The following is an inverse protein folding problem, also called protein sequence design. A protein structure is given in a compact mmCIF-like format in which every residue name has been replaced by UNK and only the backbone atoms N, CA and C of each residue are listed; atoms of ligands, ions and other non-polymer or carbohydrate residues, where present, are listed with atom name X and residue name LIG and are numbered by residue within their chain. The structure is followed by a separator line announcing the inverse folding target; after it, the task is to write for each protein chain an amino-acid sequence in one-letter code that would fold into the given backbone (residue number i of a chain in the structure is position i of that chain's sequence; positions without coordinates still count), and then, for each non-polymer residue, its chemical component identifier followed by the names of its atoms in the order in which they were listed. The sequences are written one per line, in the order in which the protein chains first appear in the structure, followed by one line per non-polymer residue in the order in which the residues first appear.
data_IF_400393823549
#
_entry.id   IF_400393823549
#
_cell.length_a   1.000
_cell.length_b   1.000
_cell.length_c   1.000
_cell.angle_alpha   90.00
_cell.angle_beta   90.00
_cell.angle_gamma   90.00
#
_symmetry.space_group_name_H-M   'P 1'
#
loop_
_entity.id
_entity.type
_entity.pdbx_description
1 polymer ?
#
# COMPACT_ATOMS: atom_id res chain seq x y z
N UNK A 1 2.39 -3.75 11.51
CA UNK A 1 1.02 -3.09 12.36
C UNK A 1 -0.08 -3.60 13.07
N UNK A 2 -0.38 -4.62 12.44
CA UNK A 2 -1.82 -5.33 12.78
C UNK A 2 -1.26 -6.77 13.46
N UNK A 3 -0.54 -7.34 13.63
CA UNK A 3 -0.19 -8.75 14.24
C UNK A 3 -0.35 -8.49 15.38
N UNK A 4 -0.06 -7.60 16.15
CA UNK A 4 0.06 -7.13 18.10
C UNK A 4 -1.83 -7.14 18.13
N UNK A 5 -2.36 -6.46 17.38
CA UNK A 5 -3.95 -6.09 17.26
C UNK A 5 -4.84 -7.25 17.10
N UNK A 6 -4.35 -7.81 16.19
CA UNK A 6 -4.93 -9.30 15.36
C UNK A 6 -4.47 -10.60 16.94
N UNK A 7 -3.39 -10.12 16.96
CA UNK A 7 -3.24 -11.33 18.38
C UNK A 7 -3.82 -11.23 19.90
N UNK A 8 -4.20 -9.87 19.86
CA UNK A 8 -4.74 -9.07 21.00
C UNK A 8 -4.18 -8.97 22.20
N UNK A 9 -3.29 -8.87 21.72
CA UNK A 9 -1.97 -8.98 22.61
C UNK A 9 -1.31 -7.55 23.14
N UNK A 10 -2.25 -6.07 22.85
CA UNK A 10 -2.23 -4.67 22.99
C UNK A 10 -3.31 -4.49 23.86
N UNK A 11 -3.35 -3.87 24.91
CA UNK A 11 -4.95 -3.14 24.78
C UNK A 11 -5.12 -2.30 24.42
N UNK A 12 -6.08 -2.55 23.41
CA UNK A 12 -7.39 -2.21 22.68
C UNK A 12 -7.83 -0.49 23.23
N UNK A 13 -8.00 -0.77 23.92
CA UNK A 13 -8.35 0.52 24.70
C UNK A 13 -9.79 1.25 24.22
N UNK A 14 -10.36 0.37 24.29
CA UNK A 14 -12.52 0.16 23.81
C UNK A 14 -12.57 0.08 22.54
N UNK A 15 -11.64 -0.08 21.70
CA UNK A 15 -11.31 -0.24 20.06
C UNK A 15 -11.52 -1.78 19.70
N UNK A 16 -12.51 -2.00 18.85
CA UNK A 16 -12.89 -3.18 18.58
C UNK A 16 -12.18 -2.93 16.85
N UNK A 17 -11.07 -3.54 16.20
CA UNK A 17 -11.18 -3.54 15.09
C UNK A 17 -11.36 -4.27 13.79
N UNK A 18 -12.23 -4.20 12.71
CA UNK A 18 -12.32 -4.94 11.69
C UNK A 18 -11.16 -5.00 10.76
N UNK A 19 -10.08 -6.11 10.17
CA UNK A 19 -9.61 -5.51 8.94
C UNK A 19 -10.07 -5.86 8.15
N UNK A 20 -10.23 -5.01 6.96
CA UNK A 20 -10.56 -5.49 5.70
C UNK A 20 -9.60 -5.25 4.97
N UNK A 21 -9.19 -5.82 3.67
CA UNK A 21 -7.95 -6.92 2.94
C UNK A 21 -8.48 -6.46 1.64
N UNK A 22 -7.88 -5.13 0.97
CA UNK A 22 -7.83 -4.75 -0.18
C UNK A 22 -7.02 -4.43 -1.23
N UNK A 23 -6.66 -4.42 -2.25
CA UNK A 23 -5.60 -3.55 -2.71
C UNK A 23 -5.93 -2.01 -2.65
N UNK A 24 -4.44 -1.69 -2.79
CA UNK A 24 -4.08 0.03 -2.32
C UNK A 24 -5.29 0.99 -3.45
N UNK A 25 -5.24 0.59 -4.90
CA UNK A 25 -5.92 1.37 -5.72
C UNK A 25 -7.37 1.55 -5.68
N UNK A 26 -7.99 0.09 -4.80
CA UNK A 26 -9.66 0.09 -4.26
C UNK A 26 -9.42 0.97 -2.63
N UNK A 27 -8.19 1.14 -1.81
CA UNK A 27 -8.20 1.98 -0.66
C UNK A 27 -8.43 3.28 -0.86
N UNK A 28 -7.41 3.70 -1.92
CA UNK A 28 -7.48 4.97 -2.16
C UNK A 28 -8.88 5.77 -2.46
N UNK A 29 -9.57 4.98 -3.67
CA UNK A 29 -10.73 5.00 -4.12
C UNK A 29 -11.83 4.89 -3.01
N UNK A 30 -11.65 4.13 -2.01
CA UNK A 30 -12.74 4.05 -0.74
C UNK A 30 -12.01 5.76 -0.03
N UNK A 31 -11.23 6.30 0.27
CA UNK A 31 -10.56 7.20 0.81
C UNK A 31 -11.65 8.59 0.01
N UNK A 32 -12.21 8.38 -0.76
CA UNK A 32 -12.28 9.67 -1.21
C UNK A 32 -13.56 9.60 -0.76
N UNK A 33 -14.75 8.65 -0.80
CA UNK A 33 -15.85 8.09 -0.10
C UNK A 33 -16.11 7.97 1.41
N UNK A 34 -14.76 8.28 1.99
CA UNK A 34 -14.40 8.23 3.61
C UNK A 34 -15.06 6.54 4.40
N UNK A 35 -15.11 5.44 3.45
CA UNK A 35 -15.70 4.50 3.86
C UNK A 35 -14.97 4.07 5.30
N UNK A 36 -13.62 4.33 5.78
CA UNK A 36 -12.85 3.58 6.56
C UNK A 36 -12.82 4.13 7.85
N UNK A 37 -12.55 3.86 9.19
CA UNK A 37 -12.23 4.81 9.70
C UNK A 37 -10.90 5.37 9.55
N UNK A 38 -9.84 4.36 9.94
CA UNK A 38 -8.67 4.29 9.70
C UNK A 38 -8.11 3.39 7.90
N UNK A 39 -6.94 4.10 7.07
CA UNK A 39 -7.32 3.44 6.28
C UNK A 39 -5.38 3.33 5.66
N UNK A 40 -4.63 2.84 5.01
CA UNK A 40 -3.75 2.53 4.18
C UNK A 40 -3.89 3.76 2.88
N UNK A 41 -3.47 4.56 2.73
CA UNK A 41 -3.84 5.53 1.41
C UNK A 41 -2.16 5.73 0.76
N UNK A 42 -2.15 5.56 -1.22
CA UNK A 42 -0.76 6.45 -1.58
C UNK A 42 -0.93 7.49 -1.32
N UNK A 43 0.60 8.17 -0.87
CA UNK A 43 0.28 9.42 -0.48
C UNK A 43 -0.30 10.56 -1.39
N UNK A 44 0.13 10.03 -2.95
CA UNK A 44 -0.39 11.13 -3.65
C UNK A 44 -2.01 11.38 -3.52
N UNK A 45 -2.82 9.89 -2.97
CA UNK A 45 -4.39 10.38 -2.83
C UNK A 45 -4.64 10.78 -1.64
N UNK A 46 -3.70 11.47 -0.85
CA UNK A 46 -4.13 12.00 0.41
C UNK A 46 -4.55 13.75 0.30
N UNK A 47 -3.44 14.45 -0.93
CA UNK A 47 -4.20 15.65 -1.11
C UNK A 47 -5.48 15.95 -1.61
N UNK A 48 -6.28 14.61 -2.16
CA UNK A 48 -7.71 14.64 -2.67
C UNK A 48 -8.57 14.60 -1.34
N UNK A 49 -8.03 14.04 -0.15
CA UNK A 49 -9.10 13.24 1.34
C UNK A 49 -8.31 14.10 2.38
N UNK A 50 -7.94 15.16 2.33
CA UNK A 50 -7.06 15.71 3.39
C UNK A 50 -7.83 16.40 4.47
N UNK A 51 -9.22 16.98 3.67
CA UNK A 51 -10.35 17.69 4.50
C UNK A 51 -10.99 16.35 5.34
N UNK A 52 -10.90 15.50 4.68
CA UNK A 52 -11.55 14.06 5.39
C UNK A 52 -10.90 13.32 6.85
N UNK A 53 -9.50 13.21 6.47
CA UNK A 53 -8.44 12.04 6.79
C UNK A 53 -7.51 13.34 7.76
N UNK A 54 -6.47 13.06 8.29
CA UNK A 54 -5.29 13.36 9.08
C UNK A 54 -4.59 12.14 8.71
N UNK A 55 -3.25 12.33 9.07
CA UNK A 55 -1.88 11.54 8.18
C UNK A 55 -1.76 10.93 10.00
N UNK A 56 -1.39 9.85 10.64
CA UNK A 56 -0.85 9.23 11.29
C UNK A 56 0.52 9.43 11.50
N UNK A 57 1.30 9.18 12.45
CA UNK A 57 2.79 9.68 12.85
C UNK A 57 3.59 8.48 12.87
N UNK A 58 2.84 7.28 12.12
CA UNK A 58 3.32 5.90 11.76
C UNK A 58 3.05 4.96 11.17
N UNK A 59 3.83 4.46 10.86
CA UNK A 59 3.89 3.46 9.64
C UNK A 59 3.31 3.47 7.98
N UNK A 60 3.82 4.19 7.75
CA UNK A 60 4.13 4.98 6.45
C UNK A 60 5.08 4.30 5.63
N UNK A 61 5.19 3.79 4.72
CA UNK A 61 6.05 3.24 3.90
C UNK A 61 7.04 4.18 3.03
N UNK A 62 8.35 4.68 2.95
CA UNK A 62 9.27 5.36 2.16
C UNK A 62 9.93 4.38 1.83
N UNK A 63 10.57 4.52 0.26
CA UNK A 63 11.85 4.07 -0.66
C UNK A 63 12.85 4.91 -0.11
N UNK A 64 14.22 4.63 -0.03
CA UNK A 64 15.25 5.23 0.13
C UNK A 64 16.27 4.31 -0.90
N UNK A 65 16.64 4.95 -1.85
CA UNK A 65 17.20 4.53 -2.97
C UNK A 65 16.44 2.94 -3.36
N UNK A 66 14.96 2.85 -3.12
CA UNK A 66 14.53 1.87 -3.48
C UNK A 66 12.70 2.19 -4.21
N UNK A 67 12.12 1.85 -4.38
CA UNK A 67 10.67 1.79 -4.96
C UNK A 67 9.88 1.56 -6.23
N UNK A 68 9.33 2.38 -6.90
CA UNK A 68 8.44 1.49 -7.96
C UNK A 68 9.35 1.28 -9.03
N UNK A 69 9.19 0.71 -9.92
CA UNK A 69 10.05 0.36 -11.38
C UNK A 69 9.03 0.61 -12.87
N UNK A 70 9.88 0.74 -13.87
CA UNK A 70 8.97 0.43 -14.94
C UNK A 70 9.85 -0.86 -15.84
N UNK A 71 9.02 -1.94 -16.10
CA UNK A 71 9.58 -2.87 -16.96
C UNK A 71 8.75 -3.31 -18.18
N UNK A 72 9.67 -3.87 -19.34
CA UNK A 72 9.09 -4.12 -20.51
C UNK A 72 9.29 -5.80 -20.87
N UNK A 73 9.63 -5.84 -22.08
CA UNK A 73 9.68 -7.20 -22.59
C UNK A 73 11.16 -7.26 -23.05
N UNK A 74 11.43 -6.39 -23.26
CA UNK A 74 12.80 -5.92 -24.49
C UNK A 74 13.20 -4.40 -23.69
N UNK A 75 14.49 -4.23 -24.00
CA UNK A 75 14.86 -3.38 -23.32
C UNK A 75 14.32 -1.83 -23.92
N UNK A 76 14.24 -0.87 -23.36
CA UNK A 76 13.52 0.10 -23.71
C UNK A 76 14.09 1.55 -23.12
N UNK A 77 13.97 2.49 -24.32
CA UNK A 77 14.32 4.13 -23.86
C UNK A 77 13.69 4.60 -23.11
N UNK A 78 13.51 5.57 -22.25
CA UNK A 78 12.73 6.65 -21.59
C UNK A 78 11.78 7.95 -22.87
N UNK A 79 12.44 7.51 -23.66
CA UNK A 79 11.77 8.27 -24.70
C UNK A 79 10.41 7.46 -25.68
N UNK A 80 11.32 6.67 -25.79
CA UNK A 80 9.92 5.56 -26.03
C UNK A 80 8.68 5.33 -25.39
N UNK A 81 9.43 5.23 -24.20
CA UNK A 81 8.31 4.91 -22.80
C UNK A 81 7.70 5.89 -22.41
N UNK A 82 7.81 7.12 -22.79
CA UNK A 82 6.94 8.36 -22.77
C UNK A 82 5.33 8.18 -23.79
N UNK A 83 5.57 7.39 -25.26
CA UNK A 83 4.76 6.98 -26.00
C UNK A 83 4.06 6.04 -26.23
N UNK A 84 4.63 5.12 -25.06
CA UNK A 84 3.88 4.01 -24.66
C UNK A 84 2.92 3.53 -24.11
N UNK A 85 2.12 2.76 -24.18
CA UNK A 85 0.83 2.37 -23.51
C UNK A 85 1.45 1.63 -22.11
N UNK A 86 1.49 2.27 -20.81
CA UNK A 86 1.57 1.54 -19.52
C UNK A 86 0.91 0.94 -18.46
N UNK A 87 0.69 -0.08 -18.29
CA UNK A 87 -0.15 -0.95 -17.85
C UNK A 87 -0.07 -0.38 -16.19
N UNK A 88 -0.84 -0.06 -15.41
CA UNK A 88 -0.48 0.91 -14.14
C UNK A 88 -1.35 0.25 -13.31
N UNK A 89 -1.15 0.09 -11.98
CA UNK A 89 -1.62 -0.61 -10.75
C UNK A 89 -2.55 0.30 -9.89
N UNK A 90 -3.10 1.23 -10.70
CA UNK A 90 -4.48 2.34 -10.37
C UNK A 90 -3.29 4.21 -10.37
N UNK A 91 -4.28 4.64 -10.89
CA UNK A 91 -4.06 6.32 -11.22
C UNK A 91 -3.98 6.95 -10.04
N UNK A 92 -4.43 6.06 -9.05
CA UNK A 92 -4.26 7.22 -7.67
C UNK A 92 -2.54 7.07 -6.55
N UNK A 93 -2.24 6.21 -7.21
CA UNK A 93 -1.08 5.38 -6.52
C UNK A 93 0.32 6.43 -6.71
N UNK A 94 0.85 6.71 -5.54
CA UNK A 94 2.05 7.39 -5.48
C UNK A 94 2.96 6.91 -6.90
N UNK A 95 3.48 5.50 -6.89
CA UNK A 95 3.82 4.95 -8.25
C UNK A 95 3.74 5.50 -9.88
N UNK A 96 2.02 5.78 -9.71
CA UNK A 96 1.55 6.59 -10.72
C UNK A 96 2.16 8.12 -10.99
N UNK A 97 1.71 8.89 -9.89
CA UNK A 97 2.36 10.45 -9.68
C UNK A 97 3.79 10.33 -10.38
N UNK A 98 5.03 9.52 -9.69
CA UNK A 98 6.40 9.23 -9.89
C UNK A 98 6.42 9.01 -11.26
N UNK A 99 5.93 8.47 -11.54
CA UNK A 99 6.13 7.89 -13.39
C UNK A 99 5.41 9.17 -14.06
N UNK A 100 4.65 9.71 -13.48
CA UNK A 100 4.30 10.50 -14.78
C UNK A 100 5.06 12.20 -14.06
N UNK A 101 5.57 12.61 -13.17
CA UNK A 101 6.56 13.19 -12.77
C UNK A 101 7.80 13.25 -13.87
N UNK A 102 8.44 12.25 -14.10
CA UNK A 102 9.19 11.38 -14.63
C UNK A 102 9.44 11.54 -16.10
N UNK A 103 8.14 11.55 -16.48
CA UNK A 103 7.52 11.10 -18.00
C UNK A 103 7.17 12.83 -18.64
N UNK A 104 6.99 13.61 -17.75
CA UNK A 104 6.12 14.74 -17.87
C UNK A 104 4.88 14.87 -18.14
N UNK A 105 4.60 14.06 -17.44
CA UNK A 105 2.96 13.57 -17.64
C UNK A 105 2.79 12.03 -18.13
N UNK A 106 1.65 11.64 -18.05
CA UNK A 106 1.53 10.52 -18.54
C UNK A 106 -0.39 10.18 -19.40
N UNK A 107 -0.38 9.92 -20.61
CA UNK A 107 -1.28 9.85 -21.69
C UNK A 107 -2.00 8.61 -22.12
N UNK A 108 -1.16 7.75 -21.81
CA UNK A 108 -1.48 6.11 -22.30
C UNK A 108 -1.02 5.32 -21.37
N UNK A 109 -2.30 5.34 -20.62
CA UNK A 109 -2.25 4.40 -19.68
C UNK A 109 -3.15 3.23 -19.23
N UNK A 110 -3.00 2.26 -18.90
CA UNK A 110 -3.93 1.13 -18.65
C UNK A 110 -4.22 0.53 -16.86
N UNK A 111 -5.11 0.81 -16.30
CA UNK A 111 -5.17 0.31 -14.93
C UNK A 111 -5.49 -0.86 -14.96
N UNK A 112 -5.10 -2.16 -13.93
CA UNK A 112 -4.73 -3.19 -13.87
C UNK A 112 -4.53 -3.66 -12.53
N UNK A 113 -5.24 -4.59 -11.85
CA UNK A 113 -4.33 -5.22 -11.01
C UNK A 113 -3.41 -5.37 -10.55
N UNK A 114 -2.46 -4.98 -9.29
CA UNK A 114 -0.95 -4.59 -9.19
C UNK A 114 -0.37 -6.33 -9.61
N UNK A 115 -1.47 -6.99 -9.18
CA UNK A 115 -0.21 -9.21 -9.18
C UNK A 115 -0.80 -9.27 -11.03
N UNK A 116 -1.71 -8.93 -12.01
CA UNK A 116 -1.56 -9.09 -12.97
C UNK A 116 -0.59 -8.52 -14.15
N UNK A 117 0.03 -7.25 -14.05
CA UNK A 117 0.78 -6.23 -14.45
C UNK A 117 2.18 -7.24 -15.41
N UNK A 118 3.07 -7.78 -14.21
CA UNK A 118 3.91 -8.64 -14.87
C UNK A 118 3.26 -9.41 -15.88
N UNK A 119 2.08 -10.18 -16.08
CA UNK A 119 1.41 -10.92 -16.83
C UNK A 119 1.12 -10.28 -18.22
N UNK A 120 0.48 -9.21 -17.96
CA UNK A 120 0.32 -8.48 -18.91
C UNK A 120 1.70 -7.97 -19.68
N UNK A 121 2.40 -8.02 -18.96
CA UNK A 121 3.67 -6.97 -19.79
C UNK A 121 4.57 -8.69 -20.63
N UNK A 122 4.39 -9.60 -19.77
CA UNK A 122 5.24 -11.11 -20.50
C UNK A 122 4.19 -11.34 -21.65
N UNK A 123 2.62 -11.03 -21.96
CA UNK A 123 2.12 -12.02 -22.25
C UNK A 123 1.95 -10.88 -24.02
N UNK A 124 2.51 -9.70 -23.75
CA UNK A 124 2.41 -8.67 -24.74
C UNK A 124 1.29 -8.04 -25.13
N UNK A 125 0.06 -7.89 -23.96
CA UNK A 125 -1.03 -7.46 -23.61
C UNK A 125 -1.09 -5.40 -23.58
N UNK A 126 0.25 -5.68 -22.59
CA UNK A 126 0.92 -4.44 -22.31
C UNK A 126 2.48 -4.36 -22.75
N UNK A 127 2.81 -3.33 -23.23
CA UNK A 127 4.46 -3.33 -23.82
C UNK A 127 5.27 -2.70 -22.79
N UNK A 128 4.69 -1.73 -21.32
CA UNK A 128 5.32 -1.47 -20.55
C UNK A 128 4.35 -1.59 -19.31
N UNK A 129 5.09 -1.88 -17.99
CA UNK A 129 4.38 -2.28 -16.94
C UNK A 129 5.08 -1.80 -15.78
N UNK A 130 4.52 -1.15 -14.56
CA UNK A 130 4.33 -0.12 -13.56
C UNK A 130 4.08 -0.45 -12.55
N UNK A 131 5.45 -1.47 -11.71
CA UNK A 131 5.65 -2.57 -10.83
C UNK A 131 5.59 -2.14 -9.50
N UNK A 132 5.33 -2.15 -8.74
CA UNK A 132 4.97 -2.32 -7.05
C UNK A 132 5.43 -2.98 -6.44
N UNK A 133 5.06 -3.47 -5.02
CA UNK A 133 5.45 -4.21 -3.90
C UNK A 133 6.14 -5.34 -4.27
N UNK A 134 6.16 -6.65 -4.48
CA UNK A 134 7.51 -7.61 -4.06
C UNK A 134 7.38 -7.49 -6.57
N UNK A 135 6.57 -7.48 -6.81
CA UNK A 135 6.90 -7.38 -8.56
C UNK A 135 8.47 -6.73 -8.57
N UNK A 136 8.82 -5.92 -7.77
CA UNK A 136 10.20 -4.81 -8.03
C UNK A 136 11.25 -6.17 -8.03
N UNK A 137 10.97 -7.59 -7.18
CA UNK A 137 11.57 -8.28 -6.29
C UNK A 137 12.03 -9.50 -7.73
N UNK A 138 11.06 -9.69 -8.07
CA UNK A 138 10.65 -11.02 -9.05
C UNK A 138 10.42 -11.00 -10.60
N UNK A 139 10.57 -9.49 -11.35
CA UNK A 139 10.51 -9.31 -12.36
C UNK A 139 11.48 -9.93 -13.56
N UNK A 140 12.39 -10.10 -13.19
CA UNK A 140 13.89 -10.87 -14.02
C UNK A 140 13.92 -12.24 -13.94
N UNK A 141 12.73 -12.65 -12.78
CA UNK A 141 12.32 -14.29 -12.99
C UNK A 141 12.04 -14.57 -13.96
N UNK A 142 10.61 -14.04 -14.39
CA UNK A 142 9.58 -13.97 -15.67
C UNK A 142 10.50 -13.24 -17.09
N UNK A 143 11.78 -12.71 -17.66
CA UNK A 143 12.05 -12.24 -18.18
C UNK A 143 12.28 -11.27 -18.47
N UNK A 144 11.53 -10.63 -17.93
CA UNK A 144 11.39 -8.26 -17.86
C UNK A 144 12.92 -8.06 -17.76
N UNK A 145 12.77 -6.71 -18.80
CA UNK A 145 13.71 -5.64 -18.85
C UNK A 145 13.23 -4.46 -17.52
N UNK A 146 14.13 -4.38 -16.82
CA UNK A 146 13.90 -2.95 -16.11
C UNK A 146 14.04 -1.71 -16.73
N UNK A 147 13.52 -1.21 -17.27
CA UNK A 147 13.08 0.31 -18.35
C UNK A 147 13.54 1.68 -17.25
N UNK A 148 13.15 1.83 -16.02
CA UNK A 148 13.23 2.60 -15.54
C UNK A 148 13.61 2.40 -13.25
N UNK A 149 13.61 2.89 -13.08
CA UNK A 149 13.86 2.80 -11.51
C UNK A 149 13.56 4.04 -10.49
N UNK A 150 11.98 4.19 -10.61
CA UNK A 150 11.91 5.39 -9.39
C UNK A 150 11.91 5.96 -8.46
N UNK A 151 12.52 5.09 -7.67
CA UNK A 151 13.88 5.32 -6.61
C UNK A 151 14.33 5.78 -6.38
N UNK A 152 15.14 5.43 -7.66
CA UNK A 152 16.56 5.46 -7.49
C UNK A 152 16.65 7.25 -8.08
N UNK A 153 15.92 7.37 -9.17
CA UNK A 153 15.18 8.69 -9.80
C UNK A 153 15.40 9.82 -8.93
N UNK A 154 13.98 9.38 -8.06
CA UNK A 154 13.68 10.49 -6.82
C UNK A 154 14.78 10.69 -5.83
N UNK A 155 15.71 9.76 -5.46
CA UNK A 155 16.88 10.08 -4.69
C UNK A 155 17.67 10.70 -5.56
N UNK A 156 17.91 10.97 -6.64
CA UNK A 156 18.96 11.76 -7.22
C UNK A 156 18.34 13.18 -7.74
N UNK A 157 17.39 13.21 -7.67
CA UNK A 157 16.48 14.56 -7.85
C UNK A 157 15.95 14.93 -7.13
N UNK A 158 15.85 14.76 -5.84
CA UNK A 158 15.17 15.35 -4.50
C UNK A 158 16.54 15.10 -3.27
N UNK A 159 17.60 14.32 -3.26
CA UNK A 159 17.93 14.07 -2.02
C UNK A 159 17.49 13.71 -0.81
N UNK A 160 16.07 12.91 -0.84
CA UNK A 160 14.76 12.90 0.08
C UNK A 160 14.39 11.16 -0.10
N UNK A 161 13.94 10.48 1.14
CA UNK A 161 13.41 9.08 0.24
C UNK A 161 12.08 9.25 0.19
N UNK A 162 11.89 8.75 -1.01
CA UNK A 162 9.92 8.68 -1.61
C UNK A 162 8.76 8.05 -1.25
N UNK A 163 8.12 8.94 -0.51
CA UNK A 163 7.12 8.58 0.14
C UNK A 163 6.54 7.39 -0.89
N UNK A 164 5.97 6.53 -0.39
CA UNK A 164 5.16 6.06 -0.92
C UNK A 164 3.68 5.26 -0.04
N UNK A 165 3.38 5.34 0.59
CA UNK A 165 1.85 4.71 1.45
C UNK A 165 1.82 5.30 2.72
N UNK A 166 1.28 6.04 3.22
CA UNK A 166 0.97 6.28 4.58
C UNK A 166 -0.13 5.41 5.09
N UNK A 167 -0.45 6.26 6.03
CA UNK A 167 -1.59 5.62 7.16
C UNK A 167 -2.46 6.79 7.91
N UNK A 168 -4.01 6.69 7.56
CA UNK A 168 -4.59 8.09 7.83
C UNK A 168 -5.52 7.62 8.70
N UNK A 169 -6.41 8.50 9.36
CA UNK A 169 -7.42 8.27 10.45
C UNK A 169 -8.76 9.40 10.05
N UNK A 170 -9.75 9.10 10.29
CA UNK A 170 -10.94 10.36 9.77
C UNK A 170 -10.91 10.68 10.69
N UNK A 171 -10.65 12.50 10.43
CA UNK A 171 -10.75 13.53 11.42
C UNK A 171 -12.53 13.84 12.41
N UNK A 172 -13.34 12.99 12.26
CA UNK A 172 -14.54 12.95 12.01
C UNK A 172 -14.80 12.24 13.70
N UNK A 173 -13.44 11.31 13.93
CA UNK A 173 -13.16 10.90 15.33
C UNK A 173 -12.99 11.68 16.23
N UNK A 174 -12.76 12.62 15.86
CA UNK A 174 -12.41 13.46 17.21
C UNK A 174 -10.97 13.71 17.82
N UNK A 175 -10.32 14.88 18.32
CA UNK A 175 -9.30 14.50 18.78
C UNK A 175 -7.84 13.58 19.91
N UNK A 176 -9.29 13.69 20.81
CA UNK A 176 -9.26 12.62 22.01
C UNK A 176 -9.18 11.17 21.40
N UNK A 177 -9.97 10.71 20.44
CA UNK A 177 -10.16 9.49 19.53
C UNK A 177 -8.79 8.90 18.89
N UNK A 178 -8.70 10.25 18.31
CA UNK A 178 -7.44 9.73 17.07
C UNK A 178 -6.18 9.91 17.98
N UNK A 179 -6.23 10.56 19.12
CA UNK A 179 -4.76 10.52 19.97
C UNK A 179 -4.59 9.11 20.84
N UNK A 180 -5.91 8.59 21.49
CA UNK A 180 -5.60 7.16 21.83
C UNK A 180 -5.73 6.25 20.80
N UNK A 181 -6.62 6.26 19.22
CA UNK A 181 -6.43 5.26 18.51
C UNK A 181 -4.96 5.02 17.87
N UNK A 182 -3.70 6.65 17.97
CA UNK A 182 -2.54 6.83 17.38
C UNK A 182 -1.31 5.88 18.23
N UNK A 183 -1.77 6.01 19.81
CA UNK A 183 -0.97 5.18 20.93
C UNK A 183 -1.55 3.60 20.63
N UNK A 184 -2.64 3.14 20.74
CA UNK A 184 -3.13 1.56 20.43
C UNK A 184 -1.99 1.51 18.98
N UNK A 185 -1.88 2.52 18.23
CA UNK A 185 -1.50 1.91 16.69
C UNK A 185 0.18 1.65 16.88
N UNK A 186 0.90 2.68 18.02
CA UNK A 186 2.21 2.88 17.88
C UNK A 186 2.47 1.55 18.93
N UNK A 187 1.75 1.69 20.31
CA UNK A 187 1.88 0.35 20.43
C UNK A 187 2.28 -1.03 19.72
N UNK A 188 1.06 -1.42 18.87
CA UNK A 188 1.20 -2.53 18.35
C UNK A 188 2.53 -2.24 17.25
N UNK A 189 2.97 -1.44 15.98
CA UNK A 189 4.19 -1.74 15.64
C UNK A 189 5.36 -1.96 16.51
N UNK A 190 5.61 -1.30 17.59
CA UNK A 190 6.67 -1.27 18.61
C UNK A 190 6.65 -2.74 19.04
N UNK A 191 5.24 -3.42 19.39
CA UNK A 191 5.96 -4.97 19.81
C UNK A 191 5.86 -5.99 18.25
N UNK A 192 5.42 -5.40 17.01
CA UNK A 192 5.71 -6.50 15.68
C UNK A 192 6.99 -6.30 15.43
N UNK A 193 7.73 -4.94 16.32
CA UNK A 193 9.26 -4.67 15.63
C UNK A 193 10.23 -5.40 16.52
N UNK A 194 10.05 -5.49 18.18
CA UNK A 194 10.18 -6.17 19.35
C UNK A 194 10.38 -7.60 18.57
N UNK A 195 9.22 -8.41 18.25
CA UNK A 195 9.12 -9.44 18.00
C UNK A 195 8.71 -9.90 16.61
N UNK A 196 10.16 -9.14 15.66
CA UNK A 196 9.97 -9.53 14.26
C UNK A 196 9.70 -11.14 13.79
N UNK A 197 10.07 -12.03 14.17
CA UNK A 197 10.07 -13.31 13.76
C UNK A 197 8.30 -13.82 13.35
N UNK A 198 7.59 -13.25 14.84
CA UNK A 198 6.15 -13.88 14.86
C UNK A 198 5.14 -13.06 14.19
N UNK A 199 5.62 -11.70 13.93
CA UNK A 199 4.91 -10.26 13.49
C UNK A 199 5.17 -10.91 11.74
N UNK A 200 6.33 -11.65 11.04
CA UNK A 200 6.39 -11.97 9.92
C UNK A 200 6.26 -13.16 9.82
N UNK A 201 6.20 -14.41 10.07
CA UNK A 201 4.72 -15.31 10.32
C UNK A 201 3.59 -15.43 10.21
N UNK A 202 3.09 -13.91 10.92
CA UNK A 202 2.01 -13.38 10.47
C UNK A 202 1.49 -13.11 9.38
N UNK A 203 2.24 -12.52 8.81
CA UNK A 203 2.39 -11.64 7.52
C UNK A 203 2.76 -12.16 6.76
N UNK A 204 3.42 -13.55 6.68
CA UNK A 204 3.64 -14.10 5.17
C UNK A 204 2.26 -14.83 4.92
N UNK A 205 1.46 -15.15 6.08
CA UNK A 205 0.03 -15.54 5.53
C UNK A 205 -0.92 -14.81 4.54
N UNK A 206 -0.65 -13.27 4.17
CA UNK A 206 -1.01 -12.11 3.36
C UNK A 206 -0.20 -12.02 2.54
N UNK A 207 0.98 -12.51 2.52
CA UNK A 207 1.68 -12.36 0.76
C UNK A 207 1.86 -12.83 0.15
N UNK A 208 1.22 -12.55 -0.89
CA UNK A 208 1.31 -13.22 -2.69
C UNK A 208 2.64 -13.35 -3.29
N UNK A 209 2.44 -15.19 -3.79
CA UNK A 209 3.86 -15.12 -4.39
C UNK A 209 5.17 -15.11 -3.06
N UNK A 210 4.80 -15.51 -2.18
CA UNK A 210 6.07 -16.49 -1.19
C UNK A 210 4.95 -17.25 -0.90
N UNK A 211 6.19 -18.53 -1.27
CA UNK A 211 5.41 -20.09 -0.85
C UNK A 211 4.79 -20.26 0.79
N UNK A 212 3.31 -20.16 0.71
CA UNK A 212 2.61 -20.48 1.52
C UNK A 212 1.41 -20.61 0.96
N UNK A 213 0.54 -21.92 1.24
CA UNK A 213 -1.06 -21.59 0.69
C UNK A 213 -1.95 -20.41 1.30
N UNK A 214 -2.97 -20.41 0.88
CA UNK A 214 -3.53 -19.27 1.40
C UNK A 214 -5.04 -20.27 2.51
N UNK A 215 -4.66 -19.79 3.81
CA UNK A 215 -5.45 -20.41 4.87
C UNK A 215 -6.70 -19.47 5.03
N UNK A 216 -7.82 -20.24 4.43
CA UNK A 216 -8.87 -20.00 4.81
C UNK A 216 -9.81 -19.82 6.18
N UNK A 217 -9.62 -18.25 6.51
CA UNK A 217 -10.01 -18.46 7.73
C UNK A 217 -10.93 -17.17 7.84
N UNK A 218 -12.42 -17.39 7.51
CA UNK A 218 -13.57 -16.63 7.94
C UNK A 218 -13.92 -17.32 9.16
N UNK A 219 -13.67 -16.64 10.22
CA UNK A 219 -13.58 -16.69 11.54
C UNK A 219 -14.90 -15.61 12.38
N UNK A 220 -16.03 -15.99 11.93
CA UNK A 220 -17.21 -15.32 12.87
C UNK A 220 -16.94 -15.70 14.60
N UNK A 221 -16.69 -15.09 15.04
CA UNK A 221 -16.72 -15.03 16.86
C UNK A 221 -17.58 -14.49 17.72
N UNK A 222 -18.42 -15.16 18.49
CA UNK A 222 -20.13 -14.46 18.75
C UNK A 222 -19.59 -13.31 19.64
N UNK A 223 -20.63 -12.74 20.09
CA UNK A 223 -20.87 -11.41 20.56
C UNK A 223 -21.40 -11.52 21.96
N UNK A 224 -20.33 -10.23 22.82
CA UNK A 224 -20.56 -10.54 24.34
C UNK A 224 -20.55 -8.97 24.15
N UNK A 225 -21.17 -8.24 24.58
CA UNK A 225 -21.10 -6.45 24.08
C UNK A 225 -21.14 -5.71 26.15
N UNK A 226 -20.13 -4.87 26.28
CA UNK A 226 -20.39 -3.81 26.96
C UNK A 226 -20.74 -2.75 26.07
N UNK A 227 -21.44 -1.87 26.66
CA UNK A 227 -21.66 -0.80 26.08
C UNK A 227 -20.60 0.58 25.74
N UNK A 228 -19.85 0.49 25.54
CA UNK A 228 -19.12 1.27 24.45
C UNK A 228 -17.94 1.09 24.13
N UNK A 229 -18.45 0.22 22.41
CA UNK A 229 -17.36 -0.72 21.57
C UNK A 229 -17.53 0.28 20.47
N UNK A 230 -16.40 0.67 19.88
CA UNK A 230 -15.84 1.64 19.01
C UNK A 230 -15.33 0.89 17.87
N UNK A 231 -16.34 0.62 17.14
CA UNK A 231 -15.95 -0.44 15.96
C UNK A 231 -15.02 0.27 14.59
N UNK A 232 -13.87 0.05 14.32
CA UNK A 232 -12.89 0.57 13.23
C UNK A 232 -12.39 -0.37 12.37
N UNK A 233 -12.88 0.28 11.23
CA UNK A 233 -12.39 -0.57 10.34
C UNK A 233 -10.99 -0.11 9.68
N UNK A 234 -9.82 -1.14 9.58
CA UNK A 234 -8.51 -1.05 9.29
C UNK A 234 -8.34 -1.42 8.09
N UNK A 235 -7.40 -0.87 7.26
CA UNK A 235 -6.96 -1.67 6.07
C UNK A 235 -5.19 -1.55 6.01
N UNK A 236 -4.66 -2.36 5.23
CA UNK A 236 -3.05 -2.56 5.38
C UNK A 236 -3.37 -2.77 3.51
N UNK A 237 -2.64 -2.87 2.56
CA UNK A 237 -2.30 -3.43 1.32
C UNK A 237 -0.80 -3.77 1.73
#
# INVERSE_FOLDING_TARGET
MFWRLASRRVDARGFEFEHVLRDIQTLNEWALEGRLEVTAISLHAYPFVQERYVILPHGASMGSGYGPIVVSREPMSPERLRETEVAVPGRMTTAFLVLALYLGGIEQYREVPFDEIIDEVRSGRADAGLLIHEGQLTYQSHGLHRVLYLGEWWLLETGLPLPLGINVARRDLGEETLHELSEVLAESITAGLDNRREALDYALQYGRGLDTPPGRGERRVPRARPDRVRLLRTAAA
#
